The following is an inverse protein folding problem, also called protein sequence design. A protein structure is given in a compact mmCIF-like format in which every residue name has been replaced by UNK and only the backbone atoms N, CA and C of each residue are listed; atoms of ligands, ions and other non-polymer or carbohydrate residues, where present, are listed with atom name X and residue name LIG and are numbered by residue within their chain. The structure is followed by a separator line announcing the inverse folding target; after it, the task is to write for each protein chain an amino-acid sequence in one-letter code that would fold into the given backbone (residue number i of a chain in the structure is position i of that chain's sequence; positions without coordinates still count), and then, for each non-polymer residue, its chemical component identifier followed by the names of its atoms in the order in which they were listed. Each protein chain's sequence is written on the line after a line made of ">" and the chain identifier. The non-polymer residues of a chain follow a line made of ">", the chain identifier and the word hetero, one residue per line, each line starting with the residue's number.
data_IF_768025445358
#
_entry.id   IF_768025445358
#
_cell.length_a   1.000
_cell.length_b   1.000
_cell.length_c   1.000
_cell.angle_alpha   90.00
_cell.angle_beta   90.00
_cell.angle_gamma   90.00
#
_symmetry.space_group_name_H-M   'P 1'
#
loop_
_entity.id
_entity.type
_entity.pdbx_description
1 polymer ?
#
# COMPACT_ATOMS: atom_id res chain seq x y z
N UNK A 1 -8.57 4.62 -3.85
CA UNK A 1 -8.76 5.19 -2.87
C UNK A 1 -9.70 4.79 -1.64
N UNK A 2 -9.66 5.07 -0.27
CA UNK A 2 -10.80 4.57 0.36
C UNK A 2 -10.41 2.93 0.89
N UNK A 3 -11.67 2.60 1.64
CA UNK A 3 -11.59 0.97 2.18
C UNK A 3 -12.28 0.19 1.40
N UNK A 4 -11.78 -0.58 0.24
CA UNK A 4 -12.76 -1.20 -0.60
C UNK A 4 -13.67 -2.23 0.09
N UNK A 5 -12.96 -2.64 1.15
CA UNK A 5 -13.38 -3.78 2.33
C UNK A 5 -15.06 -2.99 3.06
N UNK A 6 -15.24 -2.26 2.73
CA UNK A 6 -16.95 -1.58 3.21
C UNK A 6 -17.82 -1.68 2.66
N UNK A 7 -16.91 -2.12 1.18
CA UNK A 7 -18.41 -2.65 0.23
C UNK A 7 -19.30 -3.96 0.70
N UNK A 8 -20.54 -3.80 0.42
CA UNK A 8 -21.21 -5.57 1.23
C UNK A 8 -20.77 -6.35 -0.07
N UNK A 9 -20.88 -7.99 0.52
CA UNK A 9 -20.80 -8.78 -1.18
C UNK A 9 -20.61 -8.77 -1.86
N UNK A 10 -21.99 -8.17 -1.96
CA UNK A 10 -23.65 -8.00 -3.37
C UNK A 10 -22.34 -6.66 -4.00
N UNK A 11 -22.00 -6.07 -3.82
CA UNK A 11 -21.40 -4.96 -4.64
C UNK A 11 -20.45 -5.31 -4.79
N UNK A 12 -19.48 -5.74 -4.05
CA UNK A 12 -18.28 -6.85 -4.63
C UNK A 12 -18.58 -7.32 -5.37
N UNK A 13 -19.35 -8.61 -5.71
CA UNK A 13 -19.68 -9.15 -6.51
C UNK A 13 -19.69 -8.63 -7.91
N UNK A 14 -20.87 -7.51 -7.82
CA UNK A 14 -21.46 -6.94 -8.32
C UNK A 14 -20.70 -6.43 -9.33
N UNK A 15 -19.42 -5.46 -8.67
CA UNK A 15 -18.08 -4.21 -9.41
C UNK A 15 -17.46 -5.03 -10.03
N UNK A 16 -16.83 -6.66 -9.39
CA UNK A 16 -16.33 -7.76 -10.28
C UNK A 16 -16.36 -8.46 -10.78
N UNK A 17 -17.66 -8.51 -11.56
CA UNK A 17 -18.40 -8.94 -12.88
C UNK A 17 -18.24 -7.85 -13.67
N UNK A 18 -18.60 -7.07 -13.37
CA UNK A 18 -18.48 -5.82 -14.21
C UNK A 18 -17.33 -5.51 -15.03
N UNK A 19 -16.02 -5.60 -14.00
CA UNK A 19 -14.38 -5.62 -14.16
C UNK A 19 -14.11 -6.83 -15.47
N UNK A 20 -14.70 -7.97 -14.59
CA UNK A 20 -14.72 -8.91 -15.57
C UNK A 20 -15.09 -9.00 -17.32
N UNK A 21 -15.90 -8.34 -17.46
CA UNK A 21 -16.61 -8.08 -18.40
C UNK A 21 -16.23 -7.26 -19.48
N UNK A 22 -15.20 -6.63 -18.73
CA UNK A 22 -14.20 -5.82 -19.45
C UNK A 22 -12.57 -5.74 -19.54
N UNK A 23 -12.05 -6.55 -18.85
CA UNK A 23 -11.07 -6.61 -18.87
C UNK A 23 -10.53 -8.22 -18.54
N UNK A 24 -9.24 -8.51 -19.48
CA UNK A 24 -9.03 -10.47 -19.38
C UNK A 24 -8.51 -10.74 -17.77
N UNK A 25 -9.41 -10.42 -17.14
CA UNK A 25 -9.18 -11.05 -15.72
C UNK A 25 -9.13 -12.50 -15.69
N UNK A 26 -9.01 -13.36 -16.08
CA UNK A 26 -8.36 -15.11 -16.05
C UNK A 26 -6.80 -15.03 -16.54
N UNK A 27 -6.60 -13.56 -16.91
CA UNK A 27 -5.27 -13.36 -17.32
C UNK A 27 -3.80 -12.48 -16.39
N UNK A 28 -4.56 -12.54 -15.50
CA UNK A 28 -4.18 -11.43 -14.25
C UNK A 28 -3.56 -12.23 -13.32
N UNK A 29 -2.49 -11.40 -13.43
CA UNK A 29 -1.44 -12.63 -12.18
C UNK A 29 -1.46 -12.07 -11.05
N UNK A 30 -2.26 -11.05 -10.79
CA UNK A 30 -2.41 -10.23 -9.43
C UNK A 30 -3.74 -9.84 -9.08
N UNK A 31 -4.59 -10.09 -8.41
CA UNK A 31 -5.79 -9.74 -7.62
C UNK A 31 -5.60 -9.25 -6.13
N UNK A 32 -4.71 -8.13 -5.89
CA UNK A 32 -4.27 -7.34 -4.61
C UNK A 32 -5.73 -6.74 -4.41
N UNK A 33 -6.06 -7.03 -2.82
CA UNK A 33 -7.32 -6.28 -2.23
C UNK A 33 -6.93 -5.78 -0.53
N UNK A 34 -6.97 -5.06 -0.42
CA UNK A 34 -6.80 -3.74 0.72
C UNK A 34 -8.25 -3.87 1.60
N UNK A 35 -7.82 -4.61 2.81
CA UNK A 35 -8.80 -4.59 4.18
C UNK A 35 -8.90 -3.92 5.33
N UNK A 36 -9.61 -3.25 5.94
CA UNK A 36 -9.60 -3.20 7.07
C UNK A 36 -10.55 -4.23 8.14
N UNK A 37 -9.34 -4.41 9.23
CA UNK A 37 -9.86 -6.14 9.63
C UNK A 37 -11.25 -5.52 10.17
N UNK A 38 -11.64 -4.47 10.62
CA UNK A 38 -12.79 -4.21 11.33
C UNK A 38 -14.18 -4.63 10.40
N UNK A 39 -13.74 -4.02 9.32
CA UNK A 39 -14.36 -4.71 8.05
C UNK A 39 -15.23 -5.65 7.85
N UNK A 40 -14.10 -6.73 8.06
CA UNK A 40 -14.38 -8.19 7.40
C UNK A 40 -15.15 -9.25 8.61
N UNK A 41 -15.75 -10.04 7.55
CA UNK A 41 -16.65 -11.43 7.70
C UNK A 41 -15.89 -12.04 7.51
N UNK A 42 -15.80 -13.24 7.93
CA UNK A 42 -15.82 -14.42 7.14
C UNK A 42 -16.47 -15.17 6.07
N UNK A 43 -17.97 -14.87 5.88
CA UNK A 43 -18.62 -14.47 4.45
C UNK A 43 -17.84 -13.94 3.57
N UNK A 44 -17.32 -12.71 4.08
CA UNK A 44 -16.44 -11.42 2.90
C UNK A 44 -15.32 -12.23 2.36
N UNK A 45 -14.32 -12.60 3.13
CA UNK A 45 -13.18 -12.89 3.00
C UNK A 45 -13.43 -14.28 2.31
N UNK A 46 -14.51 -15.03 2.57
CA UNK A 46 -15.05 -16.41 1.19
C UNK A 46 -15.09 -15.78 0.17
N UNK A 47 -16.10 -14.86 0.11
CA UNK A 47 -16.48 -13.90 -1.08
C UNK A 47 -15.34 -13.34 -1.88
N UNK A 48 -14.11 -12.90 -1.32
CA UNK A 48 -13.05 -12.43 -1.64
C UNK A 48 -12.12 -13.35 -2.85
N UNK A 49 -12.25 -14.59 -2.23
CA UNK A 49 -11.46 -15.50 -2.52
C UNK A 49 -12.47 -16.05 -3.53
N UNK A 50 -13.59 -16.26 -3.36
CA UNK A 50 -14.29 -16.64 -4.72
C UNK A 50 -14.20 -15.76 -6.32
N UNK A 51 -14.29 -14.84 -5.83
CA UNK A 51 -14.12 -13.02 -7.02
C UNK A 51 -12.71 -13.62 -7.72
N UNK A 52 -11.82 -14.22 -6.91
CA UNK A 52 -10.54 -14.71 -7.67
C UNK A 52 -9.30 -13.72 -6.92
N UNK A 53 -9.21 -12.89 -5.49
CA UNK A 53 -8.83 -12.13 -4.90
C UNK A 53 -7.03 -13.43 -4.76
N UNK A 54 -6.11 -12.80 -5.19
CA UNK A 54 -5.28 -13.61 -4.88
C UNK A 54 -3.86 -12.79 -3.79
N UNK A 55 -3.97 -12.07 -3.21
CA UNK A 55 -3.12 -11.29 -2.48
C UNK A 55 -4.34 -10.11 -1.76
N UNK A 56 -4.45 -10.83 -0.20
CA UNK A 56 -5.01 -9.57 0.84
C UNK A 56 -3.76 -9.35 1.57
N UNK A 57 -4.62 -7.90 1.60
CA UNK A 57 -3.71 -7.06 2.33
C UNK A 57 -4.58 -6.47 3.53
N UNK A 58 -3.66 -6.51 4.97
CA UNK A 58 -4.54 -6.13 6.10
C UNK A 58 -4.00 -5.26 6.73
N UNK A 59 -4.96 -3.80 6.62
CA UNK A 59 -4.86 -2.77 7.72
C UNK A 59 -4.33 -2.72 9.02
N UNK A 60 -3.41 -3.47 9.65
CA UNK A 60 -3.64 -4.00 10.93
C UNK A 60 -2.87 -2.44 11.50
N UNK A 61 -2.07 -2.09 10.75
CA UNK A 61 -1.24 -1.23 11.53
C UNK A 61 -0.52 -1.22 13.20
N UNK A 62 -1.23 -1.27 14.22
CA UNK A 62 -0.03 -2.16 15.59
C UNK A 62 -1.48 -2.79 16.11
N UNK A 63 -0.99 -3.97 16.89
CA UNK A 63 -1.92 -4.79 17.88
C UNK A 63 -1.57 -4.58 19.41
N UNK A 64 -1.52 -3.10 19.14
CA UNK A 64 -1.83 -2.62 21.02
C UNK A 64 -3.59 -1.65 20.49
N UNK A 65 -4.56 -2.22 21.15
CA UNK A 65 -5.62 -1.38 21.40
C UNK A 65 -5.51 0.03 21.63
N UNK A 66 -4.87 0.29 22.61
CA UNK A 66 -5.06 1.87 22.94
C UNK A 66 -4.10 2.32 22.04
N UNK A 67 -2.96 2.15 21.70
CA UNK A 67 -2.23 2.53 20.08
C UNK A 67 -3.47 3.13 18.70
N UNK A 68 -3.64 2.04 18.41
CA UNK A 68 -5.27 2.01 17.53
C UNK A 68 -6.14 2.89 17.57
N UNK A 69 -6.81 2.83 19.50
CA UNK A 69 -7.64 3.96 19.47
C UNK A 69 -7.07 5.41 19.09
N UNK A 70 -6.38 5.74 19.94
CA UNK A 70 -5.63 7.61 19.99
C UNK A 70 -5.36 7.68 18.57
N UNK A 71 -4.76 6.34 17.22
CA UNK A 71 -4.89 6.98 16.49
C UNK A 71 -6.23 6.57 15.39
N UNK A 72 -7.52 6.66 16.12
CA UNK A 72 -8.13 6.48 14.98
C UNK A 72 -8.81 5.36 14.67
N UNK A 73 -8.01 4.22 14.95
CA UNK A 73 -8.87 3.05 13.65
C UNK A 73 -9.82 2.48 14.21
N UNK A 74 -10.38 2.16 13.17
CA UNK A 74 -11.82 1.32 13.56
C UNK A 74 -12.21 0.10 14.14
N UNK A 75 -10.78 -0.35 14.37
CA UNK A 75 -10.52 -2.15 14.73
C UNK A 75 -9.49 -1.87 15.52
N UNK A 76 -9.92 -3.28 16.30
CA UNK A 76 -9.55 -3.79 17.84
C UNK A 76 -8.14 -5.02 17.32
N UNK A 77 -7.35 -4.97 18.13
CA UNK A 77 -6.27 -6.20 17.78
C UNK A 77 -6.98 -7.18 18.01
N UNK A 78 -8.44 -7.90 18.32
CA UNK A 78 -8.94 -9.41 18.32
C UNK A 78 -9.47 -9.17 16.92
N UNK A 79 -10.11 -8.30 16.59
CA UNK A 79 -10.49 -8.15 14.88
C UNK A 79 -9.15 -8.71 14.27
N UNK A 80 -8.10 -7.93 14.19
CA UNK A 80 -6.96 -8.25 12.98
C UNK A 80 -6.52 -10.05 13.62
N UNK A 81 -6.80 -10.45 14.64
CA UNK A 81 -6.42 -12.30 14.69
C UNK A 81 -7.35 -12.79 14.53
N UNK A 82 -8.43 -12.20 14.62
CA UNK A 82 -9.79 -12.79 13.73
C UNK A 82 -9.53 -13.19 12.48
N UNK A 83 -9.40 -12.11 11.63
CA UNK A 83 -9.36 -11.69 10.09
C UNK A 83 -8.49 -12.49 9.50
N UNK A 84 -7.04 -12.47 10.34
CA UNK A 84 -5.83 -13.17 9.90
C UNK A 84 -5.62 -14.41 10.03
N UNK A 85 -6.34 -15.38 10.77
CA UNK A 85 -6.61 -16.90 11.90
C UNK A 85 -7.67 -17.29 9.90
N UNK A 86 -8.25 -15.75 10.13
CA UNK A 86 -9.59 -17.07 8.99
C UNK A 86 -9.19 -16.95 7.64
N UNK A 87 -8.27 -15.66 7.10
CA UNK A 87 -7.36 -16.05 5.77
C UNK A 87 -6.78 -17.06 5.63
N UNK A 88 -5.83 -17.21 7.07
CA UNK A 88 -4.95 -18.08 6.77
C UNK A 88 -5.77 -19.85 6.45
N UNK A 89 -6.89 -19.83 6.78
CA UNK A 89 -8.08 -20.89 6.35
C UNK A 89 -8.35 -21.20 4.88
N UNK A 90 -8.40 -19.95 4.02
CA UNK A 90 -9.17 -19.79 2.53
C UNK A 90 -8.03 -20.20 1.79
N UNK A 91 -7.15 -20.10 1.79
CA UNK A 91 -5.98 -20.43 1.04
C UNK A 91 -5.76 -19.56 0.02
N UNK A 92 -5.41 -17.72 0.13
CA UNK A 92 -5.23 -16.70 -0.06
C UNK A 92 -3.49 -17.16 -0.90
N UNK A 93 -3.33 -17.11 -1.92
CA UNK A 93 -1.71 -16.85 -2.51
C UNK A 93 -0.53 -16.34 -1.61
N UNK A 94 -1.30 -14.97 -1.32
CA UNK A 94 -0.42 -13.99 -0.37
C UNK A 94 -1.50 -13.74 0.62
N UNK A 95 -0.77 -13.22 1.80
CA UNK A 95 -1.14 -12.90 2.96
C UNK A 95 -0.08 -11.74 3.56
N UNK A 96 -0.70 -10.47 3.46
CA UNK A 96 0.12 -9.26 3.59
C UNK A 96 -0.39 -8.60 5.22
N UNK A 97 0.63 -8.05 6.13
CA UNK A 97 -0.30 -7.03 6.78
C UNK A 97 0.44 -5.79 6.37
N UNK A 98 -0.24 -4.68 6.56
CA UNK A 98 0.75 -3.64 7.01
C UNK A 98 0.84 -3.05 8.45
N UNK A 99 1.77 -2.59 8.98
CA UNK A 99 2.22 -1.66 10.04
C UNK A 99 2.85 -0.57 9.84
N UNK A 100 2.49 0.19 11.04
CA UNK A 100 2.79 1.51 10.85
C UNK A 100 3.91 2.03 12.24
N UNK A 101 5.00 2.32 11.78
CA UNK A 101 6.33 2.63 13.06
C UNK A 101 5.51 4.43 13.16
N UNK A 102 5.75 4.40 14.45
CA UNK A 102 5.84 6.09 14.94
C UNK A 102 4.61 6.75 15.16
N UNK A 103 3.62 5.56 15.33
CA UNK A 103 1.91 6.13 15.76
C UNK A 103 1.68 6.91 16.53
N UNK A 104 0.86 7.20 17.61
CA UNK A 104 0.80 8.20 18.04
C UNK A 104 0.69 7.77 19.74
N UNK A 105 1.22 7.78 20.72
CA UNK A 105 1.53 7.47 22.03
C UNK A 105 2.09 6.02 22.12
N UNK A 106 2.73 5.51 20.76
CA UNK A 106 3.75 4.05 20.18
C UNK A 106 5.32 5.21 21.26
N UNK A 107 5.52 3.10 21.80
CA UNK A 107 6.78 3.71 21.95
C UNK A 107 7.44 2.39 21.94
N UNK A 108 9.34 2.69 22.06
CA UNK A 108 9.82 1.99 21.44
C UNK A 108 9.31 0.22 21.95
N UNK A 109 9.07 0.17 22.95
CA UNK A 109 8.48 -1.83 23.56
C UNK A 109 7.46 -1.73 22.82
N UNK A 110 6.42 -1.25 23.14
CA UNK A 110 5.01 -0.96 22.32
C UNK A 110 5.49 -1.74 20.39
N UNK A 111 6.61 -0.95 20.21
CA UNK A 111 6.86 -1.61 18.27
C UNK A 111 7.49 -2.89 18.42
N UNK A 112 8.20 -3.09 19.63
CA UNK A 112 8.82 -4.07 19.25
C UNK A 112 7.69 -5.46 19.75
N UNK A 113 7.39 -5.17 20.94
CA UNK A 113 6.23 -6.49 20.67
C UNK A 113 4.92 -6.10 19.81
N UNK A 114 4.78 -5.28 18.99
CA UNK A 114 4.03 -5.30 17.79
C UNK A 114 4.96 -6.22 16.69
N UNK A 115 5.84 -5.97 16.49
CA UNK A 115 6.76 -6.50 15.18
C UNK A 115 7.07 -8.15 15.87
N UNK A 116 7.34 -8.14 16.79
CA UNK A 116 7.23 -9.78 17.57
C UNK A 116 5.99 -10.41 17.35
N UNK A 117 4.71 -9.58 17.71
CA UNK A 117 3.83 -10.20 17.50
C UNK A 117 3.27 -10.49 15.76
N UNK A 118 3.74 -10.08 14.84
CA UNK A 118 3.38 -10.00 14.15
C UNK A 118 4.20 -11.21 13.14
N UNK A 119 5.52 -11.16 13.52
CA UNK A 119 6.27 -12.66 13.39
C UNK A 119 5.49 -14.00 13.89
N UNK A 120 4.91 -13.69 15.18
CA UNK A 120 4.29 -14.72 15.85
C UNK A 120 3.32 -15.13 14.58
N UNK A 121 2.21 -14.37 14.44
CA UNK A 121 1.26 -14.43 13.06
C UNK A 121 1.86 -15.01 11.76
N UNK A 122 2.97 -15.20 11.64
CA UNK A 122 3.39 -15.88 10.42
C UNK A 122 2.65 -15.41 8.92
N UNK A 123 2.64 -13.63 8.65
CA UNK A 123 2.20 -13.71 7.44
C UNK A 123 3.06 -13.84 6.12
N UNK A 124 3.11 -14.32 5.06
CA UNK A 124 3.36 -14.22 3.68
C UNK A 124 3.93 -12.52 3.84
N UNK A 125 3.98 -11.76 3.68
CA UNK A 125 4.45 -10.47 3.80
C UNK A 125 4.09 -9.56 4.86
N UNK A 126 5.10 -8.36 5.18
CA UNK A 126 4.89 -7.62 6.04
C UNK A 126 5.49 -6.39 5.29
N UNK A 127 4.53 -4.95 5.26
CA UNK A 127 5.03 -4.22 4.90
C UNK A 127 4.92 -2.85 6.08
N UNK A 128 5.78 -2.12 6.15
CA UNK A 128 6.09 -1.25 6.87
C UNK A 128 5.96 0.05 6.44
N UNK A 129 5.01 1.09 7.07
CA UNK A 129 4.96 2.24 7.02
C UNK A 129 6.01 3.20 8.20
N UNK A 130 6.28 4.51 7.86
CA UNK A 130 6.29 5.56 8.48
C UNK A 130 5.08 6.68 9.26
N UNK A 131 4.54 6.70 10.29
CA UNK A 131 3.59 7.69 10.28
C UNK A 131 3.59 9.11 9.97
N UNK A 132 3.09 9.06 9.10
CA UNK A 132 2.86 10.71 8.21
C UNK A 132 1.35 11.14 8.55
N UNK A 133 1.70 12.64 9.06
CA UNK A 133 0.37 13.10 9.43
C UNK A 133 0.14 14.41 7.85
N UNK A 134 -0.58 14.15 7.02
CA UNK A 134 -1.10 15.02 6.28
C UNK A 134 -1.63 16.27 6.34
N UNK A 135 -1.29 17.67 6.18
CA UNK A 135 -1.86 18.48 6.55
C UNK A 135 -3.40 19.03 6.65
N UNK A 136 -4.52 17.68 5.82
CA UNK A 136 -5.41 18.04 5.38
C UNK A 136 -6.27 17.17 6.64
N UNK A 137 -5.30 16.12 7.55
CA UNK A 137 -5.92 15.57 8.08
C UNK A 137 -6.86 15.96 9.28
N UNK A 138 -7.79 15.70 10.56
CA UNK A 138 -7.92 15.70 11.49
C UNK A 138 -7.53 16.07 12.70
N UNK A 139 -6.08 14.93 12.58
CA UNK A 139 -5.05 15.08 13.44
C UNK A 139 -4.08 16.85 13.43
N UNK A 140 -3.96 16.70 12.40
CA UNK A 140 -3.30 17.91 11.56
C UNK A 140 -4.10 19.16 12.24
N UNK A 141 -5.20 19.24 11.58
CA UNK A 141 -6.29 20.77 12.18
C UNK A 141 -6.67 21.15 13.66
N UNK A 142 -6.29 19.68 14.06
CA UNK A 142 -6.48 19.59 15.80
C UNK A 142 -4.94 20.62 16.39
N UNK A 143 -3.78 20.08 15.81
CA UNK A 143 -2.78 20.37 16.08
C UNK A 143 -2.55 21.65 15.86
N UNK A 144 -2.79 22.17 14.87
CA UNK A 144 -2.89 23.32 14.28
C UNK A 144 -3.54 24.08 15.44
N UNK A 145 -4.83 24.13 15.43
CA UNK A 145 -6.02 24.96 16.16
C UNK A 145 -5.53 24.88 17.87
N UNK A 146 -4.70 23.85 18.17
CA UNK A 146 -4.26 23.72 19.62
C UNK A 146 -2.80 24.47 19.79
N UNK A 147 -1.78 25.29 18.48
CA UNK A 147 -1.00 25.96 17.99
C UNK A 147 0.54 24.77 18.36
N UNK A 148 0.44 23.66 18.07
CA UNK A 148 1.27 22.91 18.46
C UNK A 148 2.22 23.00 16.79
N UNK A 149 3.58 23.18 17.26
CA UNK A 149 4.03 23.02 15.43
C UNK A 149 4.85 21.71 14.91
N UNK A 150 4.94 20.60 16.42
CA UNK A 150 5.08 19.45 15.95
C UNK A 150 4.09 18.09 16.22
N UNK A 151 3.82 17.67 15.08
CA UNK A 151 3.04 16.15 15.03
C UNK A 151 3.34 15.41 16.50
N UNK A 152 2.34 14.77 17.37
CA UNK A 152 2.36 14.51 18.64
C UNK A 152 2.89 12.43 18.13
N UNK A 153 3.80 12.34 17.40
CA UNK A 153 4.19 11.34 16.54
C UNK A 153 5.71 11.15 16.93
N UNK A 154 5.92 10.04 16.46
CA UNK A 154 8.11 9.67 16.87
C UNK A 154 8.51 10.75 15.44
N UNK A 155 9.65 11.68 15.67
CA UNK A 155 10.59 11.87 14.88
C UNK A 155 11.23 10.99 13.85
N UNK A 156 11.60 11.54 12.30
CA UNK A 156 12.21 11.02 11.59
C UNK A 156 13.39 9.94 11.82
N UNK A 157 13.87 10.72 12.68
CA UNK A 157 15.50 9.13 13.08
C UNK A 157 14.92 8.39 13.73
N UNK A 158 14.19 8.82 14.79
CA UNK A 158 13.02 7.17 15.51
C UNK A 158 12.88 6.73 15.10
N UNK A 159 11.54 7.23 13.98
CA UNK A 159 11.35 6.24 13.09
C UNK A 159 11.80 5.96 12.20
N UNK A 160 13.10 5.62 11.33
CA UNK A 160 14.17 5.09 10.59
C UNK A 160 14.80 4.07 11.39
N UNK A 161 14.80 4.04 12.38
CA UNK A 161 15.94 3.48 13.94
C UNK A 161 14.24 2.04 14.06
N UNK A 162 13.48 2.33 14.14
CA UNK A 162 12.37 2.07 14.52
C UNK A 162 12.19 0.84 12.96
N UNK A 163 12.33 1.15 12.17
CA UNK A 163 12.05 0.49 11.08
C UNK A 163 13.00 -0.79 10.63
N UNK A 164 14.33 0.32 10.37
CA UNK A 164 15.87 -0.47 10.83
C UNK A 164 15.47 -1.56 11.18
N UNK A 165 15.26 -1.86 12.77
CA UNK A 165 15.38 -2.50 14.02
C UNK A 165 14.14 -4.06 13.54
N UNK A 166 13.00 -3.30 12.79
CA UNK A 166 11.88 -4.16 12.66
C UNK A 166 12.18 -5.29 11.30
N UNK A 167 12.92 -4.54 10.73
CA UNK A 167 14.04 -5.59 9.76
C UNK A 167 14.79 -6.30 9.89
N UNK A 168 15.60 -5.99 10.31
CA UNK A 168 16.59 -6.51 11.10
C UNK A 168 16.04 -7.98 12.03
N UNK A 169 15.25 -7.60 12.58
CA UNK A 169 14.08 -8.62 13.45
C UNK A 169 13.33 -9.62 12.62
N UNK A 170 12.97 -9.45 11.56
CA UNK A 170 12.25 -10.40 10.43
C UNK A 170 13.23 -10.93 9.90
N UNK A 171 14.85 -10.41 9.76
CA UNK A 171 15.29 -11.30 8.81
C UNK A 171 16.12 -12.32 9.59
N UNK A 172 15.97 -12.17 10.87
CA UNK A 172 16.74 -12.88 12.03
C UNK A 172 15.06 -13.88 12.55
N UNK A 173 13.90 -13.97 12.30
CA UNK A 173 13.39 -14.99 11.89
C UNK A 173 12.39 -15.32 10.22
N UNK A 174 13.55 -15.27 9.43
CA UNK A 174 13.47 -15.61 8.48
C UNK A 174 12.96 -15.50 7.10
N UNK A 175 12.74 -14.21 7.53
CA UNK A 175 12.22 -13.10 6.02
C UNK A 175 13.16 -12.67 5.54
N UNK A 176 12.70 -11.89 4.46
CA UNK A 176 14.24 -11.19 3.54
C UNK A 176 13.18 -9.98 2.93
N UNK A 177 14.27 -8.99 3.22
CA UNK A 177 13.97 -7.63 2.27
C UNK A 177 13.36 -8.21 0.88
N UNK A 178 12.27 -7.17 0.53
CA UNK A 178 11.99 -7.28 -0.83
C UNK A 178 11.39 -5.59 -0.97
N UNK A 179 11.17 -4.77 -0.76
CA UNK A 179 11.72 -3.42 -1.00
C UNK A 179 11.86 -2.40 -0.18
N UNK A 180 12.31 -1.44 0.22
CA UNK A 180 12.02 -0.06 1.40
C UNK A 180 10.89 -0.51 2.67
N UNK A 181 9.98 -0.79 1.63
CA UNK A 181 8.78 -0.90 3.00
C UNK A 181 8.67 -2.24 3.26
N UNK A 182 9.08 -3.42 2.43
CA UNK A 182 8.29 -4.91 2.80
C UNK A 182 9.53 -6.13 2.96
N UNK A 183 9.31 -7.08 4.12
CA UNK A 183 9.89 -7.74 3.90
C UNK A 183 8.77 -9.07 3.51
N UNK A 184 9.32 -10.67 2.90
CA UNK A 184 8.71 -11.78 2.63
C UNK A 184 9.12 -12.93 3.27
N UNK A 185 8.39 -13.74 3.66
CA UNK A 185 8.85 -14.98 3.94
C UNK A 185 9.21 -15.78 2.88
N UNK A 186 9.01 -16.04 2.04
CA UNK A 186 9.68 -16.65 0.72
C UNK A 186 9.72 -16.03 -0.30
N UNK A 187 10.90 -15.29 -0.71
CA UNK A 187 11.19 -14.07 -1.54
C UNK A 187 11.10 -15.34 -3.18
N UNK A 188 10.74 -16.70 -3.09
CA UNK A 188 10.60 -17.39 -4.40
C UNK A 188 9.07 -17.59 -4.84
N UNK A 189 8.08 -17.12 -4.14
CA UNK A 189 7.07 -17.56 -3.63
C UNK A 189 5.87 -16.21 -3.62
N UNK A 190 6.44 -15.27 -2.73
CA UNK A 190 5.62 -14.24 -2.67
C UNK A 190 6.34 -13.04 -3.67
N UNK A 191 5.16 -12.42 -4.13
CA UNK A 191 5.83 -11.18 -5.25
C UNK A 191 4.71 -10.23 -5.10
N UNK A 192 5.14 -9.26 -5.42
CA UNK A 192 4.20 -8.12 -5.48
C UNK A 192 4.04 -7.38 -6.76
N UNK A 193 3.31 -8.22 -7.69
CA UNK A 193 3.02 -7.96 -9.34
C UNK A 193 2.92 -6.22 -9.90
N UNK A 194 1.96 -5.79 -9.15
CA UNK A 194 0.89 -4.85 -9.04
C UNK A 194 2.01 -4.02 -8.94
N UNK A 195 3.19 -4.29 -7.60
CA UNK A 195 3.90 -3.06 -6.81
C UNK A 195 5.51 -3.00 -7.92
N UNK A 196 5.80 -3.59 -8.12
CA UNK A 196 6.72 -4.00 -8.78
C UNK A 196 6.82 -3.24 -10.00
N UNK A 197 5.88 -4.05 -10.96
CA UNK A 197 5.39 -3.79 -12.38
C UNK A 197 5.43 -2.24 -12.42
N UNK A 198 4.44 -1.39 -11.86
CA UNK A 198 4.58 -0.08 -11.11
C UNK A 198 6.13 0.77 -10.92
N UNK A 199 6.46 0.02 -10.19
CA UNK A 199 8.02 0.64 -9.89
C UNK A 199 8.96 0.24 -11.05
N UNK A 200 8.68 -0.93 -12.29
CA UNK A 200 9.24 -0.84 -13.17
C UNK A 200 8.91 0.39 -13.95
N UNK A 201 7.96 1.32 -14.07
CA UNK A 201 7.48 1.94 -15.19
C UNK A 201 6.36 1.73 -16.12
N UNK A 202 5.89 0.35 -15.43
CA UNK A 202 4.56 -0.04 -16.22
C UNK A 202 3.57 1.44 -16.69
N UNK A 203 2.20 1.10 -17.19
CA UNK A 203 1.27 1.89 -16.99
C UNK A 203 0.16 1.67 -15.62
N UNK A 204 -0.22 2.54 -15.47
CA UNK A 204 -1.60 2.62 -14.37
C UNK A 204 -2.53 2.96 -14.81
N UNK A 205 -3.63 2.22 -14.82
CA UNK A 205 -4.97 2.91 -15.31
C UNK A 205 -5.93 2.65 -13.72
N UNK A 206 -6.54 4.40 -13.71
CA UNK A 206 -6.98 3.89 -12.61
C UNK A 206 -8.51 4.43 -12.41
N UNK A 207 -9.43 3.73 -11.54
CA UNK A 207 -10.55 4.55 -11.75
C UNK A 207 -11.52 4.56 -10.31
N UNK A 208 -12.16 5.39 -10.24
CA UNK A 208 -12.91 5.66 -8.89
C UNK A 208 -12.42 6.91 -8.70
N UNK A 209 -12.98 7.47 -7.53
CA UNK A 209 -12.98 9.09 -6.88
C UNK A 209 -11.88 9.22 -6.33
N UNK A 210 -10.78 10.32 -6.90
CA UNK A 210 -9.48 11.04 -5.93
C UNK A 210 -8.36 9.88 -6.45
N UNK A 211 -8.78 8.98 -7.44
CA UNK A 211 -7.76 8.12 -7.76
C UNK A 211 -6.56 8.49 -8.63
N UNK A 212 -5.53 8.17 -8.72
CA UNK A 212 -4.33 8.80 -9.34
C UNK A 212 -4.41 7.95 -10.45
N UNK A 213 -3.93 7.96 -11.98
CA UNK A 213 -3.05 6.89 -12.64
C UNK A 213 -1.78 7.49 -13.58
N UNK A 214 -1.12 6.71 -14.02
CA UNK A 214 -0.27 7.52 -15.23
C UNK A 214 0.16 6.30 -15.79
N UNK A 215 -0.55 6.62 -17.13
CA UNK A 215 -0.97 5.72 -18.56
C UNK A 215 -0.17 7.03 -20.20
N UNK A 216 0.38 6.30 -20.86
CA UNK A 216 1.19 6.82 -21.94
C UNK A 216 1.73 7.72 -21.41
N UNK A 217 2.42 8.16 -20.31
CA UNK A 217 3.10 9.57 -20.01
C UNK A 217 2.45 10.62 -19.16
N UNK A 218 1.46 10.24 -19.60
CA UNK A 218 0.34 11.30 -18.78
C UNK A 218 0.47 11.06 -17.08
N UNK A 219 0.17 11.98 -16.17
CA UNK A 219 -0.09 11.65 -14.85
C UNK A 219 -1.43 12.16 -14.53
N UNK A 220 -2.83 11.58 -14.28
CA UNK A 220 -3.95 12.37 -13.63
C UNK A 220 -4.33 12.00 -12.55
N UNK A 221 -5.32 12.94 -12.11
CA UNK A 221 -6.13 12.53 -11.00
C UNK A 221 -7.57 12.29 -11.63
N UNK A 222 -8.01 11.41 -11.00
CA UNK A 222 -10.23 11.97 -11.41
C UNK A 222 -10.64 12.80 -10.02
N UNK A 223 -11.57 13.15 -10.34
CA UNK A 223 -12.82 14.02 -9.72
C UNK A 223 -12.52 13.57 -8.17
N UNK A 224 -11.98 14.68 -7.20
CA UNK A 224 -11.92 14.46 -6.25
C UNK A 224 -13.58 14.16 -5.33
N UNK A 225 -14.42 14.32 -5.32
CA UNK A 225 -15.50 14.27 -5.17
C UNK A 225 -16.28 13.54 -5.61
N UNK A 226 -17.41 12.93 -4.88
CA UNK A 226 -18.69 11.66 -5.36
C UNK A 226 -19.29 12.57 -6.08
N UNK A 227 -20.08 13.48 -6.01
CA UNK A 227 -20.94 14.23 -7.10
C UNK A 227 -20.63 14.42 -8.57
N UNK A 228 -19.34 15.30 -8.47
CA UNK A 228 -18.68 15.84 -9.62
C UNK A 228 -17.81 14.33 -10.47
N UNK A 229 -17.78 13.34 -9.86
CA UNK A 229 -17.25 12.40 -10.45
C UNK A 229 -18.59 11.67 -10.84
N UNK A 230 -19.94 11.22 -10.53
CA UNK A 230 -20.72 10.47 -10.68
C UNK A 230 -21.25 11.43 -12.14
N UNK A 231 -21.41 13.01 -11.96
CA UNK A 231 -22.02 13.53 -12.85
C UNK A 231 -21.19 13.24 -14.25
N UNK A 232 -19.75 13.19 -14.43
CA UNK A 232 -18.64 13.01 -15.40
C UNK A 232 -19.27 11.79 -16.22
N UNK A 233 -19.24 10.48 -15.10
CA UNK A 233 -19.72 9.38 -15.56
C UNK A 233 -20.65 9.07 -16.33
N UNK A 234 -22.05 9.53 -15.54
CA UNK A 234 -23.24 9.07 -15.92
C UNK A 234 -23.40 10.00 -17.52
N UNK A 235 -22.77 11.12 -17.53
CA UNK A 235 -23.06 11.97 -18.99
C UNK A 235 -21.74 11.05 -19.88
N UNK A 236 -21.02 10.06 -19.85
CA UNK A 236 -20.10 9.36 -20.43
C UNK A 236 -18.77 9.73 -20.88
N UNK A 237 -18.70 10.80 -19.71
CA UNK A 237 -17.40 11.57 -20.04
C UNK A 237 -16.11 11.00 -19.11
N UNK A 238 -15.30 10.82 -19.34
CA UNK A 238 -13.60 11.16 -18.30
C UNK A 238 -13.76 11.75 -17.17
N UNK A 239 -13.87 11.36 -16.07
CA UNK A 239 -14.32 11.97 -14.75
C UNK A 239 -12.56 12.46 -14.14
N UNK A 240 -12.12 12.98 -15.11
CA UNK A 240 -10.62 13.62 -14.93
C UNK A 240 -10.81 14.60 -14.47
N UNK A 241 -10.26 15.35 -13.17
CA UNK A 241 -9.75 16.39 -13.06
C UNK A 241 -8.93 17.21 -12.85
N UNK A 242 -8.06 16.68 -13.20
CA UNK A 242 -6.21 16.96 -14.17
C UNK A 242 -5.38 16.03 -14.80
N UNK A 243 -4.61 16.74 -15.59
CA UNK A 243 -3.76 15.84 -16.20
C UNK A 243 -2.24 16.62 -16.24
N UNK A 244 -1.48 15.71 -16.30
CA UNK A 244 0.13 16.64 -16.32
C UNK A 244 0.96 15.45 -17.44
N UNK A 245 1.27 15.66 -18.72
CA UNK A 245 2.15 15.35 -19.34
C UNK A 245 3.77 15.43 -19.48
N UNK A 246 3.98 14.29 -18.70
CA UNK A 246 5.57 14.22 -18.16
C UNK A 246 6.30 13.99 -19.31
N UNK A 247 7.36 15.07 -19.41
CA UNK A 247 8.52 15.19 -20.68
C UNK A 247 9.37 14.11 -20.40
N UNK A 248 10.27 13.84 -21.14
CA UNK A 248 11.17 12.35 -21.27
C UNK A 248 12.00 12.51 -19.83
N UNK A 249 12.41 13.70 -19.08
CA UNK A 249 13.27 14.20 -17.89
C UNK A 249 12.61 13.26 -16.94
N UNK A 250 10.86 14.00 -17.05
CA UNK A 250 10.58 13.71 -15.96
C UNK A 250 9.86 12.29 -15.63
N UNK A 251 10.00 11.37 -16.69
CA UNK A 251 9.36 9.78 -16.82
C UNK A 251 10.83 9.41 -16.59
N UNK A 252 12.12 9.59 -17.16
CA UNK A 252 13.49 9.10 -16.61
C UNK A 252 12.96 9.32 -15.01
N UNK A 253 13.61 10.70 -14.23
CA UNK A 253 13.65 10.82 -12.94
C UNK A 253 12.22 9.87 -12.13
N UNK A 254 11.37 9.90 -12.60
CA UNK A 254 10.19 9.27 -11.94
C UNK A 254 10.03 7.34 -11.91
N UNK A 255 10.84 6.99 -13.41
CA UNK A 255 11.20 5.85 -12.65
C UNK A 255 12.41 5.25 -11.87
N UNK A 256 12.99 6.01 -12.46
CA UNK A 256 14.82 5.68 -11.47
C UNK A 256 14.41 6.07 -10.03
N UNK A 257 13.77 6.89 -9.58
CA UNK A 257 12.93 6.92 -8.13
C UNK A 257 12.31 6.02 -7.78
N UNK A 258 11.41 5.34 -8.90
CA UNK A 258 10.48 4.35 -8.21
C UNK A 258 11.63 2.97 -8.39
N UNK A 259 12.43 2.90 -9.22
CA UNK A 259 13.22 1.63 -8.99
C UNK A 259 13.91 1.57 -7.90
N UNK A 260 14.84 2.87 -7.03
CA UNK A 260 15.30 2.58 -5.94
C UNK A 260 14.50 2.21 -5.10
N UNK A 261 13.29 1.89 -4.68
CA UNK A 261 12.27 1.51 -3.86
C UNK A 261 12.11 0.22 -3.27
N UNK A 262 12.54 -0.73 -4.70
CA UNK A 262 12.57 -1.88 -4.59
C UNK A 262 14.19 -2.65 -4.51
N UNK A 263 15.48 -1.15 -3.54
CA UNK A 263 16.28 -1.16 -3.60
C UNK A 263 17.46 -1.88 -4.52
N UNK A 264 16.86 -1.75 -6.16
CA UNK A 264 17.30 -1.94 -7.19
C UNK A 264 17.52 -1.65 -8.23
N UNK A 265 18.31 -0.91 -9.04
CA UNK A 265 18.05 -0.08 -9.83
C UNK A 265 18.84 -1.11 -11.30
N UNK A 266 17.85 -0.96 -12.23
CA UNK A 266 17.95 -1.90 -13.97
C UNK A 266 19.03 -0.85 -14.36
N UNK A 267 20.51 -0.74 -14.83
CA UNK A 267 20.99 0.01 -15.55
C UNK A 267 20.59 0.12 -17.23
N UNK A 268 20.72 -1.37 -17.91
CA UNK A 268 20.43 -1.68 -18.92
C UNK A 268 18.48 -1.20 -19.62
N UNK A 269 17.78 -0.73 -18.47
CA UNK A 269 16.55 -0.36 -18.99
C UNK A 269 16.54 1.25 -18.84
N UNK A 270 17.55 1.78 -18.66
CA UNK A 270 17.66 3.16 -19.06
C UNK A 270 18.35 3.46 -19.84
N UNK A 271 19.26 2.46 -20.41
CA UNK A 271 19.68 2.84 -21.44
C UNK A 271 19.46 2.29 -22.57
N UNK A 272 18.13 1.24 -22.71
CA UNK A 272 17.06 0.79 -23.97
C UNK A 272 15.76 1.34 -24.31
N UNK A 273 15.30 2.17 -22.70
CA UNK A 273 14.26 2.82 -22.89
C UNK A 273 14.52 4.36 -23.09
N UNK A 274 15.63 4.93 -23.04
CA UNK A 274 16.22 6.15 -22.27
C UNK A 274 17.28 6.71 -23.22
N UNK A 275 17.99 5.89 -23.84
CA UNK A 275 19.20 6.21 -24.13
C UNK A 275 20.26 6.72 -23.03
N UNK A 276 20.15 6.48 -22.35
CA UNK A 276 21.13 6.92 -20.48
C UNK A 276 21.41 5.73 -19.74
N UNK A 277 22.29 6.47 -19.58
CA UNK A 277 23.24 5.32 -18.19
C UNK A 277 23.00 6.17 -17.16
N UNK A 278 22.63 5.21 -15.90
CA UNK A 278 22.73 5.89 -14.73
C UNK A 278 23.38 5.92 -14.43
N UNK A 279 24.33 4.86 -14.43
CA UNK A 279 25.38 4.95 -13.44
C UNK A 279 26.77 6.17 -13.65
N UNK A 280 26.56 6.49 -14.86
CA UNK A 280 27.56 7.81 -15.41
C UNK A 280 26.81 8.90 -15.04
N UNK A 281 25.28 9.13 -14.71
CA UNK A 281 24.38 10.10 -14.48
C UNK A 281 24.65 10.46 -12.98
N UNK A 282 24.00 9.56 -12.39
CA UNK A 282 24.58 9.50 -10.85
C UNK A 282 25.70 8.97 -10.14
N UNK A 283 26.94 9.20 -10.43
CA UNK A 283 28.24 8.30 -10.02
C UNK A 283 28.15 8.84 -7.99
N UNK A 284 27.73 9.75 -7.73
CA UNK A 284 27.65 10.53 -6.66
C UNK A 284 26.83 9.27 -5.76
N UNK A 285 25.71 9.13 -6.27
CA UNK A 285 24.41 8.57 -5.17
C UNK A 285 23.85 7.27 -5.69
N UNK A 286 24.98 6.13 -6.91
CA UNK A 286 25.50 5.03 -6.77
C UNK A 286 26.19 4.44 -6.43
N UNK A 287 27.22 5.08 -5.57
CA UNK A 287 28.33 4.86 -4.79
C UNK A 287 28.25 3.90 -3.25
#
# INVERSE_FOLDING_TARGET
>A
GGTPSNLSVKQLRTLTDKMKDLFPWDETEEVAFECEPGTLSEKKLEALRDIGVTRLSLGIENFDDHILEVNGRAHRSMEAFRALRFANTLGFDQVNIDLIAGMMDETEDNWKRCVDTAIEQGPDCVTIYQMEIPYNTTIFKEMKAAGRVTAPVAIWPTKRAWVDWAFNRFEEAGYSVSSAYTVVKNPETTKFVYRDSLWEGADLLSAGVASFGHLGGVHYQNQADVGPYMTEVDSGGLPIFRAYETDHEERFVREFVLQLKLGLVHPSYFQEKYGEDVMTRFPEQLQ
#
